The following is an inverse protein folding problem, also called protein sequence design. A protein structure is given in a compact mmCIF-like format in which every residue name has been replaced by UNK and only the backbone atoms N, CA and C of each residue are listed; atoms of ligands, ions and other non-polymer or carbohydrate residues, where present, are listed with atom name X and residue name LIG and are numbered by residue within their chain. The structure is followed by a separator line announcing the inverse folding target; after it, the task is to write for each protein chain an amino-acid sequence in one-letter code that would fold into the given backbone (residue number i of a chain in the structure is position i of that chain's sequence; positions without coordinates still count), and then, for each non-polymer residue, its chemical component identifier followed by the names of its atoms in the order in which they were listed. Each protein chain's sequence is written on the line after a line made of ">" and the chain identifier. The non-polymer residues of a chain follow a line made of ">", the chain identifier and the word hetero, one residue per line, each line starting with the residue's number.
data_IF_056323520341
#
_entry.id   IF_056323520341
#
_cell.length_a   1.000
_cell.length_b   1.000
_cell.length_c   1.000
_cell.angle_alpha   90.00
_cell.angle_beta   90.00
_cell.angle_gamma   90.00
#
_symmetry.space_group_name_H-M   'P 1'
#
loop_
_entity.id
_entity.type
_entity.pdbx_description
1 polymer ?
#
# COMPACT_ATOMS: atom_id res chain seq x y z
N UNK A 1 -17.35 30.40 12.87
CA UNK A 1 -17.34 28.99 13.47
C UNK A 1 -18.13 28.29 14.38
N UNK A 2 -19.24 28.78 15.04
CA UNK A 2 -20.05 28.57 15.63
C UNK A 2 -21.42 28.07 14.79
N UNK A 3 -22.11 29.00 13.97
CA UNK A 3 -22.71 28.31 12.90
C UNK A 3 -22.25 27.08 12.37
N UNK A 4 -21.14 27.36 11.85
CA UNK A 4 -20.33 26.07 10.91
C UNK A 4 -20.71 24.53 11.39
N UNK A 5 -20.75 24.80 13.14
CA UNK A 5 -20.71 23.39 14.04
C UNK A 5 -22.06 22.55 14.02
N UNK A 6 -23.08 23.42 13.92
CA UNK A 6 -24.59 22.71 13.91
C UNK A 6 -23.99 21.93 12.75
N UNK A 7 -24.02 22.80 11.57
CA UNK A 7 -23.55 21.83 10.19
C UNK A 7 -22.81 20.86 9.65
N UNK A 8 -21.70 21.04 10.67
CA UNK A 8 -20.84 19.76 11.15
C UNK A 8 -21.22 18.15 12.25
N UNK A 9 -22.44 18.83 12.88
CA UNK A 9 -22.95 17.74 14.01
C UNK A 9 -24.22 17.30 13.06
N UNK A 10 -24.57 17.85 11.93
CA UNK A 10 -25.22 17.02 11.36
C UNK A 10 -25.45 16.26 10.49
N UNK A 11 -23.73 16.40 9.59
CA UNK A 11 -23.34 15.56 9.23
C UNK A 11 -22.20 14.04 10.01
N UNK A 12 -22.43 14.48 10.97
CA UNK A 12 -21.54 13.52 12.10
C UNK A 12 -23.11 12.28 12.19
N UNK A 13 -24.18 12.93 12.45
CA UNK A 13 -25.12 12.07 12.74
C UNK A 13 -25.51 11.45 11.74
N UNK A 14 -25.62 12.59 10.62
CA UNK A 14 -25.83 11.37 9.33
C UNK A 14 -24.27 10.07 8.73
N UNK A 15 -23.97 9.90 9.27
CA UNK A 15 -22.67 9.33 9.01
C UNK A 15 -22.63 8.54 10.18
N UNK A 16 -23.40 8.68 11.11
CA UNK A 16 -23.40 7.87 12.50
C UNK A 16 -24.78 7.05 12.42
N UNK A 17 -25.74 7.36 11.63
CA UNK A 17 -27.11 6.68 11.63
C UNK A 17 -26.98 6.07 10.24
N UNK A 18 -25.82 6.29 9.42
CA UNK A 18 -25.77 5.29 7.95
C UNK A 18 -24.96 3.97 8.60
N UNK A 19 -24.50 4.00 9.86
CA UNK A 19 -23.41 2.61 10.27
C UNK A 19 -21.84 2.87 9.64
N UNK A 20 -21.54 3.93 9.17
CA UNK A 20 -20.43 4.80 8.78
C UNK A 20 -19.32 5.04 9.20
N UNK A 21 -19.68 5.37 11.22
CA UNK A 21 -18.56 5.83 12.13
C UNK A 21 -17.30 5.07 11.88
N UNK A 22 -15.78 5.50 11.82
CA UNK A 22 -14.83 4.70 12.20
C UNK A 22 -14.33 5.20 13.39
N UNK A 23 -14.46 3.55 14.45
CA UNK A 23 -13.55 3.70 15.95
C UNK A 23 -12.28 3.57 15.79
N UNK A 24 -11.54 4.29 16.65
CA UNK A 24 -10.09 4.04 17.05
C UNK A 24 -9.60 2.55 17.66
N UNK A 25 -9.38 1.46 17.45
CA UNK A 25 -8.85 0.70 18.36
C UNK A 25 -7.47 0.84 19.03
N UNK A 26 -7.39 0.96 20.19
CA UNK A 26 -6.13 1.41 20.97
C UNK A 26 -5.47 -0.43 21.18
N UNK A 27 -4.08 -0.14 20.44
CA UNK A 27 -2.85 -1.14 20.73
C UNK A 27 -2.17 -0.61 22.07
N UNK A 28 -2.08 -1.74 22.86
CA UNK A 28 -1.09 -1.39 24.05
C UNK A 28 0.35 -2.63 23.64
N UNK A 29 0.59 -2.88 22.91
CA UNK A 29 1.94 -3.71 22.42
C UNK A 29 2.57 -3.09 21.33
N UNK A 30 3.81 -3.85 20.80
CA UNK A 30 4.34 -3.30 19.84
C UNK A 30 3.45 -4.43 18.80
N UNK A 31 3.61 -3.28 17.71
CA UNK A 31 2.70 -4.28 16.31
C UNK A 31 3.92 -5.71 15.88
N UNK A 32 2.46 -6.64 16.06
CA UNK A 32 3.18 -8.12 15.69
C UNK A 32 1.85 -8.58 15.53
N UNK A 33 1.97 -9.97 14.77
CA UNK A 33 0.51 -11.34 14.58
C UNK A 33 0.09 -11.29 15.78
N UNK A 34 0.27 -10.97 17.22
CA UNK A 34 -0.04 -10.93 18.33
C UNK A 34 0.18 -9.88 19.46
N UNK A 35 -1.24 -9.13 19.18
CA UNK A 35 -1.37 -7.80 20.06
C UNK A 35 -2.08 -8.00 20.98
N UNK A 36 -1.91 -7.15 22.06
CA UNK A 36 -3.09 -6.41 22.76
C UNK A 36 -3.60 -5.26 22.70
N UNK A 37 -4.85 -5.47 23.01
CA UNK A 37 -5.73 -4.25 22.55
C UNK A 37 -6.93 -3.88 23.77
N UNK A 38 -7.19 -2.11 24.13
CA UNK A 38 -7.77 -1.76 24.94
C UNK A 38 -9.30 -1.36 24.47
N UNK A 39 -10.30 -1.64 25.08
CA UNK A 39 -10.12 -3.01 25.95
C UNK A 39 -10.54 -4.07 25.07
N UNK A 40 -9.89 -5.28 25.74
CA UNK A 40 -9.91 -6.44 24.67
C UNK A 40 -9.19 -7.64 25.02
N UNK A 41 -8.32 -7.37 25.09
CA UNK A 41 -6.68 -8.28 26.01
C UNK A 41 -6.23 -8.85 24.65
N UNK A 42 -5.42 -10.07 24.50
CA UNK A 42 -4.46 -11.05 23.28
C UNK A 42 -5.34 -10.81 22.62
N UNK A 43 -5.53 -10.50 21.01
CA UNK A 43 -6.16 -11.15 19.96
C UNK A 43 -4.71 -11.28 18.90
N UNK A 44 -5.08 -12.13 17.64
CA UNK A 44 -4.45 -12.28 16.66
C UNK A 44 -4.86 -10.82 15.44
N UNK A 45 -3.44 -10.39 14.74
CA UNK A 45 -3.80 -9.06 13.84
C UNK A 45 -3.63 -9.71 12.68
N UNK A 46 -4.95 -9.68 12.16
CA UNK A 46 -5.26 -10.06 10.40
C UNK A 46 -5.93 -8.39 9.52
N UNK A 47 -5.23 -7.47 10.24
CA UNK A 47 -5.57 -6.25 9.72
C UNK A 47 -4.08 -5.58 9.56
N UNK A 48 -3.19 -5.63 10.12
CA UNK A 48 -2.12 -4.79 9.84
C UNK A 48 -1.40 -5.07 8.19
N UNK A 49 -0.50 -4.05 7.65
CA UNK A 49 -0.28 -4.28 6.67
C UNK A 49 1.67 -4.95 6.55
N UNK A 50 1.69 -5.38 7.94
CA UNK A 50 2.72 -6.30 8.34
C UNK A 50 3.09 -7.23 7.66
N UNK A 51 3.50 -7.66 5.98
CA UNK A 51 3.41 -8.83 5.22
C UNK A 51 4.64 -9.39 5.69
N UNK A 52 5.71 -9.46 5.95
CA UNK A 52 7.06 -9.77 6.15
C UNK A 52 6.95 -10.11 7.98
N UNK A 53 5.96 -9.37 8.70
CA UNK A 53 6.37 -9.68 9.71
C UNK A 53 7.61 -8.93 10.57
N UNK A 54 7.49 -7.60 9.95
CA UNK A 54 9.29 -7.03 10.30
C UNK A 54 8.58 -5.97 10.87
N UNK A 55 7.49 -5.40 11.54
CA UNK A 55 7.51 -4.33 12.31
C UNK A 55 7.92 -3.98 13.37
N UNK A 56 7.97 -4.90 14.52
CA UNK A 56 8.96 -5.44 15.89
C UNK A 56 10.04 -6.38 15.57
N UNK A 57 10.83 -6.13 14.71
CA UNK A 57 12.14 -7.26 14.44
C UNK A 57 13.38 -6.36 14.70
N UNK A 58 13.97 -7.45 15.97
CA UNK A 58 14.62 -7.00 16.87
C UNK A 58 16.24 -6.67 15.69
N UNK A 59 16.26 -7.17 14.56
CA UNK A 59 17.54 -6.18 13.84
C UNK A 59 17.05 -5.00 13.22
N UNK A 60 15.96 -4.60 12.95
CA UNK A 60 15.37 -3.35 12.17
C UNK A 60 14.86 -2.67 13.76
N UNK A 61 14.64 -2.62 15.06
CA UNK A 61 14.86 -1.58 15.87
C UNK A 61 16.50 -1.63 16.06
N UNK A 62 17.41 -2.33 16.20
CA UNK A 62 18.59 -2.06 16.59
C UNK A 62 19.34 -0.91 15.23
N UNK A 63 19.00 -1.18 14.09
CA UNK A 63 19.16 -0.12 12.94
C UNK A 63 18.65 1.05 13.39
N UNK A 64 17.03 1.27 13.67
CA UNK A 64 17.46 2.32 14.04
C UNK A 64 17.50 2.90 15.42
N UNK A 65 18.48 2.18 16.19
CA UNK A 65 19.28 2.84 17.27
C UNK A 65 20.57 3.47 16.77
N UNK A 66 21.11 2.93 16.28
CA UNK A 66 21.98 2.60 15.67
C UNK A 66 22.24 4.44 14.62
N UNK A 67 21.09 4.35 13.93
CA UNK A 67 20.87 5.69 13.19
C UNK A 67 20.66 6.88 13.98
N UNK A 68 20.04 6.90 15.45
CA UNK A 68 19.39 7.39 16.77
C UNK A 68 20.86 7.96 17.13
N UNK A 69 22.09 7.14 17.86
CA UNK A 69 22.89 7.53 18.36
C UNK A 69 23.85 8.29 17.27
N UNK A 70 24.03 7.54 16.13
CA UNK A 70 24.93 8.30 15.16
C UNK A 70 24.49 9.79 14.24
N UNK A 71 23.48 9.77 13.91
CA UNK A 71 22.72 11.54 13.32
C UNK A 71 21.91 11.36 14.11
N UNK A 72 21.19 11.12 15.25
CA UNK A 72 20.23 12.28 16.11
C UNK A 72 18.79 12.08 15.56
N UNK A 73 17.54 12.67 15.90
CA UNK A 73 16.27 12.36 16.44
C UNK A 73 16.01 12.67 14.95
N UNK A 74 16.40 13.86 14.52
CA UNK A 74 15.50 14.59 13.17
C UNK A 74 16.29 16.06 13.12
N UNK A 75 16.61 16.58 11.26
CA UNK A 75 17.04 17.81 11.15
C UNK A 75 16.37 19.06 11.15
N UNK A 76 15.09 19.32 11.63
CA UNK A 76 14.25 20.22 11.48
C UNK A 76 14.90 20.95 10.34
N UNK A 77 14.69 20.45 9.08
CA UNK A 77 14.46 21.46 7.95
C UNK A 77 14.24 20.17 6.47
N UNK A 78 14.42 20.90 5.79
CA UNK A 78 13.92 20.18 4.33
C UNK A 78 15.30 19.72 3.72
N UNK A 79 15.19 18.42 2.94
CA UNK A 79 16.26 18.23 2.04
C UNK A 79 17.39 18.96 1.51
N UNK A 80 16.78 19.69 0.50
CA UNK A 80 17.72 21.07 -0.04
C UNK A 80 18.60 21.88 0.61
N UNK A 81 17.90 22.04 1.94
CA UNK A 81 18.83 23.62 2.85
C UNK A 81 19.59 22.39 4.10
N UNK A 82 19.48 21.96 4.87
CA UNK A 82 20.46 21.25 6.00
C UNK A 82 19.94 19.76 6.15
N UNK A 83 18.53 19.38 5.34
CA UNK A 83 17.95 18.13 6.08
C UNK A 83 18.65 16.98 5.29
N UNK A 84 19.65 16.59 4.89
CA UNK A 84 20.45 15.78 4.25
C UNK A 84 21.24 15.31 4.84
N UNK A 85 21.67 13.90 5.24
CA UNK A 85 22.65 13.41 6.08
C UNK A 85 23.10 12.09 4.94
N UNK A 86 24.39 11.59 4.97
CA UNK A 86 24.67 10.41 4.55
C UNK A 86 24.08 9.39 4.44
N UNK A 87 23.45 8.70 5.51
CA UNK A 87 22.25 7.87 5.44
C UNK A 87 20.82 8.03 4.56
N UNK A 88 20.60 9.24 4.02
CA UNK A 88 19.15 9.26 2.97
C UNK A 88 20.04 8.81 2.12
N UNK A 89 21.34 9.08 1.60
CA UNK A 89 22.02 9.01 0.37
C UNK A 89 22.19 7.37 0.17
N UNK A 90 22.84 7.05 0.83
CA UNK A 90 22.48 5.18 1.39
C UNK A 90 21.52 4.69 0.55
N UNK A 91 20.26 4.87 1.50
CA UNK A 91 19.05 4.31 1.61
C UNK A 91 18.64 4.57 0.06
N UNK A 92 18.75 5.69 -0.55
CA UNK A 92 18.57 6.27 -1.93
C UNK A 92 18.76 5.79 -2.94
N UNK A 93 20.59 5.25 -2.48
CA UNK A 93 21.42 4.07 -3.44
C UNK A 93 20.73 2.57 -3.00
N UNK A 94 20.73 1.91 -2.01
CA UNK A 94 20.11 0.93 -1.52
C UNK A 94 19.07 0.37 -2.23
N UNK A 95 17.58 1.00 -2.01
CA UNK A 95 16.42 0.96 -2.72
C UNK A 95 16.44 1.15 -4.00
N UNK A 96 17.52 1.76 -4.89
CA UNK A 96 17.36 1.83 -6.26
C UNK A 96 18.49 0.71 -6.71
N UNK A 97 19.23 0.33 -5.96
CA UNK A 97 19.64 -1.48 -6.34
C UNK A 97 18.58 -2.52 -6.26
N UNK A 98 18.24 -2.52 -4.89
CA UNK A 98 17.51 -3.47 -4.69
C UNK A 98 15.73 -3.31 -5.92
N UNK A 99 15.43 -2.33 -6.41
CA UNK A 99 14.39 -2.25 -7.50
C UNK A 99 14.97 -2.01 -8.79
N UNK A 100 16.10 -2.09 -8.94
CA UNK A 100 16.55 -1.97 -10.48
C UNK A 100 16.75 -1.26 -11.33
N UNK A 101 16.76 0.08 -10.64
CA UNK A 101 16.25 1.39 -10.93
C UNK A 101 17.90 2.23 -11.14
N UNK A 102 17.42 3.24 -11.56
CA UNK A 102 18.84 4.30 -12.19
C UNK A 102 18.60 5.52 -11.22
N UNK A 103 17.91 5.73 -10.26
CA UNK A 103 18.11 6.71 -9.06
C UNK A 103 16.37 6.44 -8.11
N UNK A 104 16.30 6.98 -6.87
CA UNK A 104 15.62 6.69 -5.95
C UNK A 104 15.70 8.24 -4.90
N UNK A 105 14.49 9.02 -4.81
CA UNK A 105 13.80 9.97 -3.82
C UNK A 105 12.81 9.67 -2.71
N UNK A 106 13.40 9.91 -1.64
CA UNK A 106 12.66 9.29 -0.34
C UNK A 106 11.71 10.94 -0.40
N UNK A 107 10.50 10.52 0.84
CA UNK A 107 9.52 11.19 1.34
C UNK A 107 8.55 10.88 2.27
N UNK A 108 8.21 11.79 3.01
CA UNK A 108 7.45 11.45 4.21
C UNK A 108 6.76 9.93 4.54
N UNK A 109 6.15 9.46 3.22
CA UNK A 109 5.03 8.88 3.00
C UNK A 109 5.10 8.87 1.28
N UNK A 110 4.69 7.75 1.10
CA UNK A 110 4.12 7.54 -0.15
C UNK A 110 2.94 8.23 -0.79
N UNK A 111 1.87 8.41 0.07
CA UNK A 111 0.95 9.54 -0.11
C UNK A 111 1.88 11.22 -0.84
N UNK A 112 2.40 11.38 -0.24
CA UNK A 112 3.26 12.72 -0.62
C UNK A 112 4.39 12.34 -1.88
N UNK A 113 4.81 11.06 -2.12
CA UNK A 113 5.48 10.53 -2.94
C UNK A 113 4.14 11.16 -4.65
N UNK A 114 3.28 10.39 -4.01
CA UNK A 114 2.14 10.39 -4.94
C UNK A 114 1.97 11.86 -5.34
N UNK A 115 1.29 12.72 -4.56
CA UNK A 115 1.34 14.00 -4.65
C UNK A 115 1.94 15.02 -4.89
N UNK A 116 3.54 14.60 -5.22
CA UNK A 116 4.61 15.58 -5.64
C UNK A 116 5.03 15.08 -7.37
N UNK A 117 4.38 14.06 -7.38
CA UNK A 117 4.61 13.37 -9.12
C UNK A 117 4.25 14.05 -10.05
N UNK A 118 2.80 14.33 -10.40
CA UNK A 118 2.64 14.39 -11.09
C UNK A 118 2.45 15.75 -12.14
N UNK A 119 2.03 17.08 -11.07
CA UNK A 119 1.98 18.48 -11.26
C UNK A 119 3.51 18.53 -11.92
N UNK A 120 4.55 18.22 -11.21
CA UNK A 120 6.05 18.18 -11.43
C UNK A 120 6.55 17.46 -12.54
N UNK A 121 5.81 16.45 -12.85
CA UNK A 121 6.10 15.84 -14.67
C UNK A 121 5.81 16.17 -15.90
N UNK A 122 4.43 16.32 -15.51
CA UNK A 122 2.90 16.75 -16.47
C UNK A 122 2.89 18.13 -16.52
N UNK A 123 2.10 18.36 -17.84
CA UNK A 123 1.52 19.83 -17.85
C UNK A 123 0.76 19.72 -18.72
N UNK A 124 0.06 21.23 -19.07
CA UNK A 124 -1.08 21.02 -19.83
C UNK A 124 -1.45 20.34 -20.94
N UNK A 125 0.26 20.44 -21.64
CA UNK A 125 0.13 19.76 -23.11
C UNK A 125 0.37 18.51 -22.90
N UNK A 126 0.23 17.61 -22.16
CA UNK A 126 0.53 16.12 -21.49
C UNK A 126 -0.73 15.95 -21.03
N UNK A 127 -1.15 14.24 -20.72
CA UNK A 127 -2.23 13.01 -20.62
C UNK A 127 -1.84 12.45 -20.09
N UNK A 128 -2.48 12.16 -18.69
CA UNK A 128 -2.28 11.32 -17.85
C UNK A 128 -3.49 10.11 -17.47
N UNK A 129 -2.94 8.82 -18.27
CA UNK A 129 -4.22 7.87 -18.02
C UNK A 129 -4.38 6.77 -16.54
N UNK A 130 -5.54 7.09 -16.07
CA UNK A 130 -5.24 6.32 -14.76
C UNK A 130 -6.29 4.78 -14.68
N UNK A 131 -5.66 4.19 -13.97
CA UNK A 131 -6.62 2.84 -13.74
C UNK A 131 -7.83 3.77 -12.80
N UNK A 132 -8.96 3.05 -12.93
CA UNK A 132 -10.52 3.23 -12.11
C UNK A 132 -10.06 3.03 -10.61
N UNK A 133 -9.26 2.24 -10.52
CA UNK A 133 -9.38 1.97 -8.79
C UNK A 133 -7.94 2.13 -8.26
N UNK A 134 -6.90 3.27 -8.50
CA UNK A 134 -6.14 3.54 -8.25
C UNK A 134 -6.22 4.41 -6.74
N UNK A 135 -5.15 3.87 -6.23
CA UNK A 135 -5.17 4.81 -4.97
C UNK A 135 -5.73 6.08 -4.49
N UNK A 136 -6.06 6.14 -3.57
CA UNK A 136 -6.90 8.26 -3.38
C UNK A 136 -5.35 8.55 -3.89
N UNK A 137 -4.04 8.18 -3.13
CA UNK A 137 -2.97 9.53 -3.13
C UNK A 137 -2.62 9.53 -4.83
N UNK A 138 -3.01 8.75 -5.36
CA UNK A 138 -2.44 8.94 -7.39
C UNK A 138 -3.47 9.88 -7.61
N UNK A 139 -5.20 9.03 -7.15
CA UNK A 139 -6.17 10.32 -8.27
C UNK A 139 -5.60 11.38 -7.34
N UNK A 140 -5.52 12.11 -5.97
CA UNK A 140 -5.28 13.36 -5.75
C UNK A 140 -4.15 14.13 -6.29
N UNK A 141 -3.13 13.29 -6.75
CA UNK A 141 -2.01 13.38 -7.10
C UNK A 141 -2.33 13.84 -8.50
N UNK A 142 -3.03 13.60 -9.43
CA UNK A 142 -3.52 13.57 -10.60
C UNK A 142 -4.43 14.71 -10.53
N UNK A 143 -5.31 15.24 -9.46
CA UNK A 143 -5.95 16.31 -9.39
C UNK A 143 -5.19 17.55 -9.21
N UNK A 144 -4.20 17.46 -9.03
CA UNK A 144 -3.15 18.44 -8.41
C UNK A 144 -2.50 19.16 -10.10
N UNK A 145 -2.78 18.01 -10.83
CA UNK A 145 -2.02 18.39 -12.01
C UNK A 145 -2.65 19.07 -13.01
N UNK A 146 -2.29 19.72 -14.44
CA UNK A 146 -2.55 20.69 -15.52
C UNK A 146 -2.69 19.39 -16.44
N UNK A 147 -2.12 18.37 -16.42
CA UNK A 147 -2.22 17.36 -17.58
C UNK A 147 -3.79 17.02 -17.56
N UNK A 148 -3.79 16.56 -19.30
CA UNK A 148 -5.52 16.18 -19.65
C UNK A 148 -5.58 14.42 -18.86
N UNK A 149 -7.12 14.38 -18.62
CA UNK A 149 -6.98 13.15 -17.52
C UNK A 149 -8.03 12.25 -18.17
N UNK A 150 -7.76 11.40 -18.27
CA UNK A 150 -8.74 9.80 -18.69
C UNK A 150 -8.54 8.72 -18.18
N UNK A 151 -9.55 8.21 -17.94
CA UNK A 151 -9.82 6.96 -17.00
C UNK A 151 -9.87 6.02 -17.68
N UNK A 152 -9.36 4.53 -17.37
CA UNK A 152 -9.86 3.07 -17.47
C UNK A 152 -10.49 2.24 -17.14
N UNK A 153 -11.32 1.61 -16.89
CA UNK A 153 -11.79 0.53 -16.32
C UNK A 153 -10.58 -0.75 -16.25
N UNK A 154 -10.19 -0.72 -14.34
CA UNK A 154 -9.52 -1.70 -13.87
C UNK A 154 -9.70 -2.91 -14.87
N UNK A 155 -8.21 -3.44 -15.26
CA UNK A 155 -7.62 -4.27 -16.32
C UNK A 155 -8.32 -4.35 -17.33
N UNK A 156 -8.51 -3.22 -18.12
CA UNK A 156 -9.44 -3.32 -19.15
C UNK A 156 -8.51 -2.67 -20.03
N UNK A 157 -7.39 -3.60 -21.25
CA UNK A 157 -6.74 -3.10 -21.59
C UNK A 157 -6.92 -2.51 -22.88
N UNK A 158 -8.05 -2.51 -23.61
CA UNK A 158 -8.72 -2.28 -24.83
C UNK A 158 -9.32 -0.80 -24.83
N UNK A 159 -9.99 -0.68 -23.67
CA UNK A 159 -10.06 0.81 -22.93
C UNK A 159 -8.70 1.97 -22.64
N UNK A 160 -7.65 1.21 -22.30
CA UNK A 160 -6.36 1.93 -21.83
C UNK A 160 -6.07 2.65 -23.53
N UNK A 161 -5.43 0.99 -24.32
CA UNK A 161 -5.38 1.61 -25.67
C UNK A 161 -6.35 2.55 -26.54
N UNK A 162 -7.72 2.95 -26.19
CA UNK A 162 -8.44 3.31 -27.05
C UNK A 162 -8.17 5.04 -26.10
N UNK A 163 -7.93 5.10 -24.70
CA UNK A 163 -7.27 5.82 -24.19
C UNK A 163 -5.59 6.36 -24.86
N UNK A 164 -5.15 5.48 -25.01
CA UNK A 164 -3.62 6.34 -25.83
C UNK A 164 -3.88 6.57 -26.97
N UNK A 165 -4.43 5.74 -27.70
CA UNK A 165 -4.92 6.23 -29.13
C UNK A 165 -5.83 8.11 -29.10
N UNK A 166 -6.89 8.30 -27.93
CA UNK A 166 -7.30 9.41 -27.89
C UNK A 166 -6.52 10.48 -27.55
N UNK A 167 -5.51 10.27 -27.04
CA UNK A 167 -4.24 10.83 -27.05
C UNK A 167 -3.08 11.57 -27.01
N UNK A 168 -2.95 10.36 -28.82
CA UNK A 168 -1.95 10.82 -29.37
C UNK A 168 -1.35 12.04 -29.71
N UNK A 169 -2.09 12.79 -29.09
CA UNK A 169 -1.96 14.29 -29.95
C UNK A 169 -1.04 15.39 -28.49
N UNK A 170 -0.93 14.36 -27.33
CA UNK A 170 -0.16 15.42 -26.47
C UNK A 170 1.02 15.00 -26.52
N UNK A 171 1.77 16.14 -26.04
CA UNK A 171 3.43 15.77 -25.75
C UNK A 171 4.24 14.61 -24.90
N UNK A 172 3.46 14.65 -23.86
CA UNK A 172 3.52 12.86 -23.22
C UNK A 172 2.52 12.22 -23.15
N UNK A 173 2.54 11.25 -22.65
CA UNK A 173 1.55 10.33 -22.01
C UNK A 173 1.98 9.44 -21.23
N UNK A 174 1.56 9.26 -19.86
CA UNK A 174 1.65 8.55 -18.45
C UNK A 174 0.60 8.10 -18.33
N UNK A 175 0.82 6.57 -17.84
CA UNK A 175 0.10 5.68 -17.13
C UNK A 175 0.21 5.34 -16.05
N UNK A 176 -0.66 5.18 -15.34
CA UNK A 176 -0.62 5.37 -14.11
C UNK A 176 -1.88 4.20 -13.32
N UNK A 177 -1.10 3.46 -12.53
CA UNK A 177 -2.01 2.59 -12.40
C UNK A 177 -1.17 1.97 -10.80
N UNK A 178 -1.65 1.19 -9.54
CA UNK A 178 -1.60 0.64 -8.75
C UNK A 178 -0.98 -0.87 -8.92
N UNK A 179 0.38 -1.10 -8.59
CA UNK A 179 0.49 -2.73 -9.38
C UNK A 179 0.10 -3.59 -8.28
N UNK A 180 -0.72 -3.63 -7.50
CA UNK A 180 -1.77 -4.76 -6.33
C UNK A 180 -2.28 -3.42 -5.89
N UNK A 181 -4.23 -3.48 -5.98
CA UNK A 181 -4.93 -3.18 -5.64
C UNK A 181 -5.12 -3.26 -4.37
N UNK A 182 -5.50 -2.15 -3.24
CA UNK A 182 -4.92 -2.43 -2.07
C UNK A 182 -6.69 -3.16 -1.11
N UNK A 183 -7.33 -2.96 -1.67
CA UNK A 183 -8.58 -3.48 -1.30
C UNK A 183 -9.38 -5.01 -1.75
N UNK A 184 -8.40 -5.16 -2.93
CA UNK A 184 -9.03 -6.50 -3.32
C UNK A 184 -7.77 -7.62 -3.59
N UNK A 185 -6.30 -7.46 -4.07
CA UNK A 185 -5.38 -8.13 -4.20
C UNK A 185 -5.02 -8.45 -5.24
N UNK A 186 -5.24 -7.30 -6.43
CA UNK A 186 -5.31 -7.83 -7.67
C UNK A 186 -4.07 -7.06 -8.06
N UNK A 187 -3.33 -7.99 -8.83
CA UNK A 187 -2.82 -7.43 -9.54
C UNK A 187 -2.67 -6.74 -10.84
N UNK A 188 -2.17 -5.44 -10.99
CA UNK A 188 -2.58 -4.92 -12.86
C UNK A 188 -1.73 -5.86 -13.72
N UNK A 189 -2.15 -5.52 -14.94
CA UNK A 189 -1.90 -6.69 -15.98
C UNK A 189 -0.77 -6.17 -16.77
N UNK A 190 0.47 -5.84 -15.90
CA UNK A 190 1.29 -5.05 -16.43
C UNK A 190 2.59 -5.44 -17.36
N UNK A 191 2.52 -6.72 -17.89
CA UNK A 191 3.14 -7.15 -18.74
C UNK A 191 2.27 -6.04 -20.17
N UNK A 192 0.92 -6.44 -20.08
CA UNK A 192 -0.09 -5.81 -21.48
C UNK A 192 0.05 -3.90 -20.86
N UNK A 193 0.57 -3.57 -19.94
CA UNK A 193 0.68 -2.12 -19.90
C UNK A 193 1.91 -1.58 -20.88
N UNK A 194 2.78 -2.40 -20.23
CA UNK A 194 3.98 -2.28 -20.57
C UNK A 194 3.88 -1.86 -22.37
N UNK A 195 3.45 -3.35 -22.61
CA UNK A 195 3.47 -3.79 -24.32
C UNK A 195 2.46 -2.32 -24.97
N UNK A 196 1.37 -1.49 -24.53
CA UNK A 196 0.79 -1.15 -24.82
C UNK A 196 1.70 0.61 -24.53
N UNK A 197 2.50 0.69 -23.57
CA UNK A 197 3.23 1.88 -23.14
C UNK A 197 4.12 2.02 -24.43
N UNK A 198 4.79 0.82 -24.66
CA UNK A 198 6.05 0.93 -25.68
C UNK A 198 5.41 1.27 -27.08
N UNK A 199 4.22 0.16 -27.52
CA UNK A 199 3.66 0.57 -28.76
C UNK A 199 2.68 2.31 -28.91
N UNK A 200 2.51 2.60 -27.95
CA UNK A 200 1.57 4.45 -28.12
C UNK A 200 2.95 5.02 -27.44
N UNK A 201 4.11 5.08 -27.47
CA UNK A 201 4.90 5.86 -26.59
C UNK A 201 4.90 6.55 -25.42
N UNK A 202 4.16 5.87 -24.57
CA UNK A 202 3.74 5.97 -22.94
C UNK A 202 4.97 6.17 -22.56
N UNK A 203 4.66 6.83 -21.02
CA UNK A 203 5.88 6.33 -19.94
C UNK A 203 4.85 5.28 -18.87
N UNK A 204 4.92 4.39 -18.25
CA UNK A 204 4.62 3.43 -17.29
C UNK A 204 4.73 4.36 -15.71
N UNK A 205 4.40 4.47 -15.06
CA UNK A 205 4.14 4.65 -13.30
C UNK A 205 3.21 3.57 -12.90
N UNK A 206 3.76 2.76 -11.68
CA UNK A 206 3.20 2.01 -11.16
C UNK A 206 3.46 2.13 -9.35
N UNK A 207 2.48 2.39 -8.80
CA UNK A 207 2.25 2.48 -6.74
C UNK A 207 2.85 0.66 -6.42
N UNK A 208 3.84 0.61 -6.02
CA UNK A 208 4.61 -0.58 -5.68
C UNK A 208 3.98 -0.93 -3.85
N UNK A 209 3.21 0.05 -3.32
CA UNK A 209 2.93 -0.47 -1.93
C UNK A 209 2.24 -1.34 -1.31
N UNK A 210 1.67 -2.66 -2.00
CA UNK A 210 1.25 -3.05 -1.39
C UNK A 210 2.14 -4.67 -2.36
N UNK A 211 3.25 -4.53 -2.84
CA UNK A 211 3.56 -5.49 -3.73
C UNK A 211 5.63 -5.21 -3.00
N UNK A 212 6.00 -4.08 -3.05
CA UNK A 212 7.55 -4.16 -2.42
C UNK A 212 7.98 -4.81 -1.57
N UNK A 213 9.05 -5.92 -1.26
CA UNK A 213 9.82 -6.35 -0.27
C UNK A 213 8.89 -7.94 -0.45
N UNK A 214 8.07 -8.44 -0.65
CA UNK A 214 7.12 -9.56 -1.41
C UNK A 214 7.02 -10.57 -2.14
N UNK A 215 6.46 -9.68 -3.01
CA UNK A 215 5.77 -9.76 -4.61
C UNK A 215 6.72 -10.11 -5.78
N UNK A 216 6.79 -11.14 -5.99
CA UNK A 216 8.48 -11.81 -7.19
C UNK A 216 9.20 -12.16 -5.97
N UNK A 217 10.20 -13.32 -6.94
CA UNK A 217 10.76 -14.25 -6.77
C UNK A 217 11.92 -13.76 -5.61
N UNK A 218 12.55 -12.77 -5.71
CA UNK A 218 13.44 -11.70 -4.84
C UNK A 218 12.36 -10.85 -4.04
N UNK A 219 11.38 -10.54 -4.38
CA UNK A 219 10.22 -9.35 -3.58
C UNK A 219 10.27 -8.03 -4.27
N UNK A 220 11.03 -7.77 -5.46
CA UNK A 220 11.38 -6.66 -6.00
C UNK A 220 9.80 -6.19 -6.95
N UNK A 221 8.49 -6.80 -6.31
CA UNK A 221 7.49 -6.28 -6.65
C UNK A 221 6.90 -6.78 -7.92
N UNK A 222 5.60 -6.13 -8.98
CA UNK A 222 4.66 -6.45 -9.49
C UNK A 222 5.76 -6.75 -10.80
N UNK A 223 6.83 -5.61 -11.23
CA UNK A 223 7.70 -6.18 -12.70
C UNK A 223 8.20 -6.92 -12.00
N UNK A 224 8.67 -7.12 -11.33
CA UNK A 224 9.55 -8.90 -11.51
C UNK A 224 8.57 -10.00 -11.72
N UNK A 225 7.41 -10.17 -10.75
CA UNK A 225 6.01 -11.54 -10.89
C UNK A 225 5.71 -11.33 -12.32
N UNK A 226 5.51 -9.80 -13.37
CA UNK A 226 5.13 -9.85 -14.26
C UNK A 226 6.58 -9.97 -15.47
N UNK A 227 7.47 -10.17 -14.91
CA UNK A 227 8.65 -10.38 -16.30
C UNK A 227 8.91 -9.35 -16.78
N UNK A 228 8.69 -7.97 -15.99
CA UNK A 228 8.64 -6.94 -17.20
C UNK A 228 9.79 -5.36 -16.37
N UNK A 229 10.53 -6.31 -15.52
CA UNK A 229 11.85 -5.44 -15.21
C UNK A 229 12.17 -4.35 -15.84
N UNK A 230 12.37 -3.64 -15.41
CA UNK A 230 13.31 -2.06 -16.36
C UNK A 230 12.48 -1.59 -17.64
N UNK A 231 11.14 -2.23 -17.75
CA UNK A 231 10.17 -1.87 -18.70
C UNK A 231 9.22 -0.30 -17.64
N UNK A 232 8.91 -0.53 -16.16
CA UNK A 232 8.56 0.70 -15.87
C UNK A 232 9.54 1.67 -15.56
N UNK A 233 9.13 3.02 -15.45
CA UNK A 233 9.42 4.68 -16.23
C UNK A 233 9.54 5.02 -14.25
N UNK A 234 8.68 4.73 -13.74
CA UNK A 234 8.42 5.06 -12.69
C UNK A 234 7.78 4.14 -11.65
N UNK A 235 8.36 4.14 -10.38
CA UNK A 235 7.93 3.21 -9.33
C UNK A 235 7.96 4.27 -8.03
N UNK A 236 6.37 4.27 -7.54
CA UNK A 236 6.27 4.43 -6.08
C UNK A 236 6.14 3.39 -4.90
N UNK A 237 6.40 3.53 -3.85
CA UNK A 237 6.50 2.99 -2.72
C UNK A 237 6.59 3.23 -1.47
N UNK A 238 6.15 2.61 -0.36
CA UNK A 238 6.00 2.87 1.20
C UNK A 238 6.88 2.16 1.60
N UNK A 239 7.95 2.70 3.21
CA UNK A 239 8.84 2.07 4.07
C UNK A 239 8.09 1.39 5.04
N UNK A 240 6.27 2.37 5.17
CA UNK A 240 5.11 1.71 6.54
C UNK A 240 4.54 0.65 5.72
N UNK A 241 4.74 -0.37 4.85
CA UNK A 241 4.35 -1.85 5.21
C UNK A 241 5.00 -3.14 5.39
N UNK A 242 5.60 -3.58 4.05
CA UNK A 242 6.41 -4.16 4.20
C UNK A 242 7.58 -4.42 4.81
N UNK A 243 8.15 -3.16 4.06
CA UNK A 243 9.61 -2.81 4.38
C UNK A 243 9.71 -2.04 6.01
N UNK A 244 9.16 -2.53 7.18
CA UNK A 244 9.53 -2.14 8.52
C UNK A 244 8.54 -1.73 8.83
N UNK A 245 7.15 -1.32 8.22
CA UNK A 245 6.11 -0.59 8.86
C UNK A 245 5.86 0.48 9.71
N UNK A 246 6.88 1.23 9.57
CA UNK A 246 6.81 2.96 10.30
C UNK A 246 6.31 3.98 9.44
N UNK A 247 6.86 5.11 8.79
CA UNK A 247 6.77 5.80 8.14
C UNK A 247 7.68 6.17 6.85
N UNK A 248 7.34 6.70 5.86
CA UNK A 248 8.47 6.86 4.66
C UNK A 248 7.76 6.33 3.23
N UNK A 249 8.40 7.00 2.43
CA UNK A 249 7.76 6.46 0.87
C UNK A 249 8.72 6.92 0.11
N UNK A 250 8.87 6.54 -1.28
CA UNK A 250 10.53 6.84 -2.39
C UNK A 250 9.24 6.79 -3.58
N UNK A 251 9.86 7.47 -4.63
CA UNK A 251 9.85 7.52 -5.82
C UNK A 251 10.91 6.93 -6.47
N UNK A 252 11.42 5.84 -7.14
CA UNK A 252 12.11 5.17 -8.20
C UNK A 252 11.81 5.15 -9.23
N UNK A 253 13.06 5.28 -10.20
CA UNK A 253 12.98 5.16 -11.68
C UNK A 253 14.30 5.81 -12.55
N UNK A 254 13.60 6.55 -13.97
CA UNK A 254 14.71 6.86 -14.44
C UNK A 254 15.00 8.35 -13.57
N UNK A 255 16.46 8.39 -13.80
CA UNK A 255 17.41 9.65 -13.19
C UNK A 255 16.57 11.14 -13.34
N UNK A 256 16.53 11.10 -15.06
CA UNK A 256 15.80 12.72 -15.16
C UNK A 256 14.55 13.24 -14.72
N UNK A 257 13.44 12.04 -14.35
CA UNK A 257 12.46 11.84 -13.33
C UNK A 257 12.87 12.29 -11.96
N UNK A 258 14.01 11.08 -11.32
CA UNK A 258 14.03 11.99 -9.83
C UNK A 258 15.04 12.98 -9.54
N UNK A 259 15.93 13.45 -10.70
CA UNK A 259 16.19 14.55 -10.59
C UNK A 259 15.60 16.11 -10.76
N UNK A 260 14.23 15.85 -11.38
CA UNK A 260 13.37 17.10 -12.09
C UNK A 260 12.18 17.15 -10.75
N UNK A 261 11.95 15.76 -9.38
CA UNK A 261 11.29 15.66 -8.59
C UNK A 261 11.94 16.34 -6.97
N UNK A 262 13.59 16.04 -7.71
CA UNK A 262 14.29 16.86 -6.21
C UNK A 262 13.98 18.69 -6.40
N UNK A 263 14.20 19.03 -8.10
CA UNK A 263 14.12 20.16 -8.48
C UNK A 263 12.61 21.23 -8.04
N UNK A 264 12.02 20.48 -8.12
CA UNK A 264 10.28 20.87 -8.10
C UNK A 264 9.26 20.10 -7.56
N UNK A 265 9.03 18.96 -6.99
CA UNK A 265 8.51 18.23 -6.01
C UNK A 265 7.90 18.98 -4.89
N UNK A 266 6.69 19.44 -4.62
CA UNK A 266 6.35 20.06 -3.64
C UNK A 266 6.56 19.57 -2.32
N UNK A 267 5.62 18.28 -2.35
CA UNK A 267 6.37 17.21 -1.08
C UNK A 267 7.86 16.93 -0.39
N UNK A 268 8.70 17.34 -1.49
CA UNK A 268 9.97 17.40 -1.20
C UNK A 268 10.84 18.66 -0.59
N UNK A 269 10.00 19.41 -1.20
CA UNK A 269 10.95 21.04 -1.22
C UNK A 269 10.07 21.79 0.19
N UNK A 270 8.81 21.34 0.61
CA UNK A 270 8.39 21.36 1.79
C UNK A 270 8.27 20.99 2.97
N UNK A 271 7.79 19.82 3.33
CA UNK A 271 7.59 18.78 4.18
C UNK A 271 9.65 18.42 4.76
N UNK A 272 9.41 18.50 6.14
CA UNK A 272 11.01 17.70 6.81
C UNK A 272 11.39 16.41 6.15
N UNK A 273 12.46 16.60 6.06
CA UNK A 273 13.70 14.87 5.98
C UNK A 273 12.69 13.73 6.48
N UNK A 274 12.67 12.38 5.99
CA UNK A 274 12.47 11.60 6.70
C UNK A 274 13.53 10.97 7.71
N UNK A 275 12.91 11.22 8.85
CA UNK A 275 14.32 10.57 10.12
C UNK A 275 14.73 9.75 10.00
N UNK A 276 16.29 9.71 10.44
CA UNK A 276 17.02 8.96 10.64
C UNK A 276 17.53 7.64 10.63
N UNK A 277 16.45 7.57 12.08
CA UNK A 277 15.83 6.24 12.33
C UNK A 277 15.17 5.32 11.47
N UNK A 278 14.30 5.75 11.10
CA UNK A 278 13.85 5.47 9.74
C UNK A 278 14.44 5.17 8.45
N UNK A 279 15.30 5.40 7.81
CA UNK A 279 16.82 5.21 7.42
C UNK A 279 17.26 4.40 7.66
N UNK A 280 17.69 4.11 8.78
CA UNK A 280 18.65 2.66 9.49
C UNK A 280 17.65 1.89 9.07
N UNK A 281 16.67 1.91 10.37
CA UNK A 281 15.52 0.86 10.10
C UNK A 281 15.49 0.28 8.64
N UNK A 282 15.27 0.79 7.91
CA UNK A 282 14.88 0.23 6.23
C UNK A 282 15.84 -0.17 5.35
N UNK A 283 17.82 0.45 6.03
CA UNK A 283 18.48 -0.25 5.12
C UNK A 283 19.22 -1.64 5.65
N UNK A 284 18.38 -1.67 7.29
CA UNK A 284 18.41 -3.50 7.88
C UNK A 284 17.25 -4.08 7.17
N UNK A 285 15.91 -3.79 6.92
CA UNK A 285 14.83 -4.13 6.20
C UNK A 285 15.53 -4.96 4.69
N UNK A 286 16.35 -4.12 3.95
CA UNK A 286 16.85 -4.72 2.84
C UNK A 286 17.92 -5.71 2.75
N UNK A 287 18.99 -5.33 3.89
CA UNK A 287 19.80 -6.58 4.31
C UNK A 287 18.88 -7.76 4.95
N UNK A 288 17.68 -7.81 5.27
CA UNK A 288 17.51 -8.94 5.19
C UNK A 288 16.47 -9.49 4.57
N UNK A 289 15.96 -8.76 3.37
CA UNK A 289 15.38 -8.90 2.23
C UNK A 289 16.69 -9.50 1.46
N UNK A 290 17.46 -9.06 1.36
CA UNK A 290 18.62 -10.00 0.54
C UNK A 290 19.43 -11.35 0.90
N UNK A 291 19.46 -11.60 2.19
CA UNK A 291 19.69 -12.61 3.08
C UNK A 291 18.53 -14.00 3.10
N UNK A 292 17.55 -13.60 2.97
CA UNK A 292 16.76 -15.06 2.88
C UNK A 292 15.49 -14.40 2.16
N UNK A 293 14.84 -15.88 1.32
CA UNK A 293 13.48 -15.60 0.91
C UNK A 293 12.30 -16.06 1.89
N UNK A 294 13.03 -16.77 3.18
CA UNK A 294 12.02 -17.58 4.09
C UNK A 294 10.63 -16.80 4.84
N UNK A 295 10.99 -15.78 4.89
CA UNK A 295 9.50 -14.99 5.10
C UNK A 295 8.67 -15.11 4.27
N UNK A 296 8.96 -14.60 2.81
CA UNK A 296 8.32 -14.55 1.73
C UNK A 296 8.14 -16.13 1.23
N UNK A 297 7.88 -17.31 1.51
CA UNK A 297 7.75 -18.52 0.71
C UNK A 297 7.14 -18.16 2.01
N UNK A 298 7.22 -18.26 3.76
CA UNK A 298 6.19 -18.17 4.76
C UNK A 298 4.73 -17.83 4.51
N UNK A 299 5.13 -16.59 4.04
CA UNK A 299 3.89 -15.21 3.59
C UNK A 299 3.10 -16.07 2.24
N UNK A 300 3.52 -16.82 1.41
CA UNK A 300 2.70 -17.31 0.18
C UNK A 300 2.11 -18.78 0.80
N UNK A 301 2.76 -19.58 1.60
CA UNK A 301 1.96 -20.80 2.08
C UNK A 301 1.14 -20.40 3.06
N UNK A 302 1.25 -19.39 4.07
CA UNK A 302 0.09 -18.74 4.76
C UNK A 302 -0.82 -18.54 4.10
N UNK A 303 -0.80 -17.43 2.99
CA UNK A 303 -1.80 -16.78 1.96
C UNK A 303 -2.52 -18.07 1.23
N UNK A 304 -2.06 -19.11 0.92
CA UNK A 304 -2.74 -20.36 -0.33
C UNK A 304 -3.24 -21.12 1.27
N UNK A 305 -2.65 -21.02 2.05
CA UNK A 305 -3.37 -22.06 2.99
C UNK A 305 -5.04 -21.60 3.48
N UNK A 306 -4.94 -19.81 3.64
CA UNK A 306 -6.21 -19.20 4.53
C UNK A 306 -7.13 -19.08 3.45
N UNK A 307 -6.49 -18.68 1.85
CA UNK A 307 -7.59 -18.64 0.49
C UNK A 307 -8.35 -20.15 0.21
N UNK A 308 -7.30 -21.32 0.56
CA UNK A 308 -7.80 -22.20 0.16
C UNK A 308 -9.17 -22.98 1.42
N UNK A 309 -8.75 -22.65 2.61
CA UNK A 309 -9.62 -22.81 3.47
C UNK A 309 -11.13 -21.77 3.78
N UNK A 310 -10.74 -20.42 3.27
CA UNK A 310 -11.95 -19.94 3.09
C UNK A 310 -12.58 -20.29 1.91
N UNK A 311 -12.29 -20.47 0.58
CA UNK A 311 -13.49 -21.00 -0.41
C UNK A 311 -13.98 -22.53 0.10
N UNK A 312 -13.19 -23.50 0.71
CA UNK A 312 -13.53 -24.37 1.22
C UNK A 312 -14.60 -24.40 2.27
N UNK A 313 -14.88 -23.52 3.07
CA UNK A 313 -16.20 -23.28 3.99
C UNK A 313 -17.05 -22.65 3.28
N UNK A 314 -16.67 -22.08 2.06
CA UNK A 314 -18.13 -21.68 1.03
C UNK A 314 -17.89 -19.79 1.53
N UNK A 315 -16.84 -19.27 1.79
CA UNK A 315 -16.82 -17.58 1.57
C UNK A 315 -16.76 -17.48 0.05
N UNK A 316 -17.41 -16.52 -0.15
CA UNK A 316 -17.05 -15.81 -1.37
C UNK A 316 -15.73 -14.72 -0.84
N UNK A 317 -14.88 -15.22 -1.64
CA UNK A 317 -13.53 -14.29 -1.93
C UNK A 317 -12.78 -13.77 -3.38
N UNK A 318 -12.20 -12.84 -3.41
CA UNK A 318 -11.98 -12.12 -4.77
C UNK A 318 -10.31 -13.40 -5.05
N UNK A 319 -10.59 -13.46 -6.61
CA UNK A 319 -9.07 -14.79 -6.67
C UNK A 319 -8.48 -14.17 -7.21
N UNK A 320 -6.54 -14.51 -6.69
CA UNK A 320 -5.62 -14.40 -6.65
C UNK A 320 -4.87 -15.02 -5.77
N UNK A 321 -3.38 -14.62 -5.77
CA UNK A 321 -2.72 -15.47 -4.53
C UNK A 321 -1.66 -14.31 -3.60
N UNK A 322 -2.44 -12.78 -3.82
CA UNK A 322 -1.94 -11.48 -2.87
C UNK A 322 -2.48 -11.93 -1.53
N UNK A 323 -1.28 -12.21 -0.27
CA UNK A 323 -1.94 -11.78 1.28
C UNK A 323 -3.22 -10.99 1.38
N UNK A 324 -3.55 -9.61 0.55
CA UNK A 324 -4.59 -9.22 0.86
C UNK A 324 -6.02 -10.70 0.46
N UNK A 325 -6.70 -10.86 1.24
CA UNK A 325 -8.10 -11.75 1.26
C UNK A 325 -9.09 -11.28 1.94
N UNK A 326 -9.84 -10.34 0.54
CA UNK A 326 -11.21 -10.07 1.15
C UNK A 326 -11.81 -10.94 1.02
N UNK A 327 -13.03 -11.07 2.16
CA UNK A 327 -13.99 -11.66 2.65
C UNK A 327 -15.01 -10.95 2.08
N UNK A 328 -15.75 -11.35 0.85
CA UNK A 328 -17.05 -10.17 0.24
C UNK A 328 -18.62 -10.93 0.96
N UNK A 329 -19.04 -9.53 1.49
CA UNK A 329 -19.90 -9.54 2.35
C UNK A 329 -21.44 -9.02 1.76
N UNK A 330 -20.91 -7.78 1.07
CA UNK A 330 -21.87 -6.86 0.37
C UNK A 330 -22.33 -6.17 1.19
N UNK A 331 -22.93 -6.06 2.42
CA UNK A 331 -23.56 -5.30 3.54
C UNK A 331 -22.69 -4.99 4.62
N UNK A 332 -22.51 -3.84 4.68
CA UNK A 332 -22.05 -2.65 5.38
C UNK A 332 -22.11 -3.07 6.83
N UNK A 333 -23.07 -3.36 7.69
CA UNK A 333 -23.56 -3.88 8.74
C UNK A 333 -23.14 -5.02 9.08
N UNK A 334 -23.19 -6.02 8.22
CA UNK A 334 -22.98 -7.49 8.59
C UNK A 334 -21.74 -7.47 8.69
N UNK A 335 -20.70 -6.81 7.87
CA UNK A 335 -19.32 -6.23 7.94
C UNK A 335 -18.43 -6.25 8.91
N UNK A 336 -19.60 -4.95 9.79
CA UNK A 336 -18.85 -4.48 11.18
C UNK A 336 -19.34 -5.46 12.13
N UNK A 337 -20.36 -6.09 11.64
CA UNK A 337 -20.75 -6.83 12.76
C UNK A 337 -20.20 -8.32 13.19
N UNK A 338 -19.65 -8.90 12.15
CA UNK A 338 -18.85 -9.62 11.44
C UNK A 338 -17.45 -9.52 12.40
N UNK A 339 -17.17 -8.25 12.09
CA UNK A 339 -15.64 -8.07 12.30
C UNK A 339 -15.37 -7.89 13.96
N UNK A 340 -16.78 -7.32 14.82
CA UNK A 340 -16.84 -7.16 16.17
C UNK A 340 -16.95 -8.46 17.23
N UNK A 341 -17.55 -9.45 15.87
CA UNK A 341 -17.93 -10.31 16.80
C UNK A 341 -16.34 -11.61 16.18
N UNK A 342 -16.01 -11.50 15.26
CA UNK A 342 -14.83 -11.75 15.07
C UNK A 342 -13.31 -11.87 16.01
N UNK A 343 -13.41 -10.40 16.63
CA UNK A 343 -12.66 -9.50 17.72
C UNK A 343 -13.30 -10.39 19.05
N UNK A 344 -14.01 -10.64 19.22
CA UNK A 344 -14.59 -11.40 20.38
C UNK A 344 -14.11 -12.94 20.60
N UNK A 345 -13.88 -13.27 19.45
CA UNK A 345 -13.32 -15.09 19.27
C UNK A 345 -11.81 -14.51 19.16
N UNK A 346 -10.97 -13.01 19.49
CA UNK A 346 -10.08 -13.09 19.58
C UNK A 346 -8.96 -12.42 18.38
N UNK A 347 -9.60 -12.54 17.03
CA UNK A 347 -9.28 -12.36 15.55
C UNK A 347 -9.49 -10.57 15.53
N UNK A 348 -8.21 -9.82 15.48
CA UNK A 348 -8.82 -8.73 14.82
C UNK A 348 -8.72 -8.43 13.07
N UNK A 349 -9.67 -7.74 12.93
CA UNK A 349 -10.05 -7.62 11.59
C UNK A 349 -10.90 -6.05 11.50
N UNK A 350 -11.12 -5.63 10.55
CA UNK A 350 -12.09 -4.80 10.30
C UNK A 350 -12.85 -4.54 8.86
N UNK A 351 -14.01 -4.25 9.11
CA UNK A 351 -15.14 -4.42 7.87
C UNK A 351 -14.76 -3.28 7.20
N UNK A 352 -14.59 -3.28 5.99
CA UNK A 352 -14.44 -1.98 4.78
C UNK A 352 -15.90 -1.62 4.19
N UNK A 353 -16.63 -0.38 3.99
CA UNK A 353 -17.43 0.16 3.57
C UNK A 353 -17.46 1.45 2.68
N UNK A 354 -18.56 1.65 1.94
CA UNK A 354 -17.99 2.94 1.27
C UNK A 354 -17.71 4.23 2.78
N UNK A 355 -16.97 5.04 1.82
CA UNK A 355 -16.46 5.42 0.70
C UNK A 355 -15.22 4.97 0.38
N UNK A 356 -14.58 3.83 1.30
CA UNK A 356 -13.53 3.31 1.12
C UNK A 356 -13.51 2.07 -0.01
N UNK A 357 -14.92 1.33 -0.24
CA UNK A 357 -15.31 0.19 -1.18
C UNK A 357 -16.41 1.14 -1.59
N UNK A 358 -17.34 0.47 -2.95
CA UNK A 358 -18.01 0.74 -3.31
C UNK A 358 -19.13 0.29 -2.98
N UNK A 359 -20.58 1.44 -2.86
CA UNK A 359 -21.73 0.50 -2.13
C UNK A 359 -21.99 -0.62 -2.50
N UNK A 360 -22.73 -1.41 -1.63
CA UNK A 360 -22.91 -2.85 -2.15
C UNK A 360 -21.64 -3.68 -2.12
N UNK A 361 -20.77 -3.51 -1.96
CA UNK A 361 -19.20 -4.18 -1.59
C UNK A 361 -18.67 -4.34 -0.67
N UNK A 362 -19.31 -4.46 0.72
CA UNK A 362 -18.35 -4.55 2.19
C UNK A 362 -17.60 -5.73 2.17
N UNK A 363 -16.89 -5.44 3.03
CA UNK A 363 -15.81 -6.91 2.74
C UNK A 363 -15.23 -6.73 4.24
N UNK A 364 -14.79 -8.12 4.88
CA UNK A 364 -13.65 -8.05 6.04
C UNK A 364 -12.40 -8.17 4.51
N UNK A 365 -11.28 -7.20 4.67
CA UNK A 365 -10.16 -7.31 4.23
C UNK A 365 -8.88 -7.75 5.23
N UNK A 366 -8.44 -9.27 4.81
CA UNK A 366 -7.62 -9.78 6.07
C UNK A 366 -6.48 -9.36 5.20
N UNK A 367 -5.55 -9.75 6.11
CA UNK A 367 -4.12 -9.04 5.41
C UNK A 367 -3.50 -10.27 6.32
N UNK A 368 -2.44 -11.48 5.27
CA UNK A 368 -2.00 -12.64 5.54
C UNK A 368 -0.11 -11.52 6.03
N UNK A 369 0.52 -12.52 7.15
CA UNK A 369 2.15 -11.67 7.35
C UNK A 369 2.48 -13.44 7.75
N UNK A 370 3.81 -13.04 7.15
CA UNK A 370 4.48 -14.27 7.59
C UNK A 370 5.04 -14.38 9.14
N UNK A 371 4.70 -13.50 9.69
CA UNK A 371 4.66 -13.55 11.36
C UNK A 371 3.56 -14.79 11.71
N UNK A 372 2.21 -15.18 11.41
CA UNK A 372 1.18 -15.49 11.48
C UNK A 372 1.77 -17.52 11.51
N UNK A 373 1.53 -17.69 12.91
CA UNK A 373 1.86 -19.40 13.04
C UNK A 373 0.95 -20.04 12.62
N UNK A 374 1.35 -21.84 12.23
CA UNK A 374 0.05 -22.47 11.91
C UNK A 374 -0.76 -23.02 12.67
N UNK A 375 -0.88 -22.11 14.09
CA UNK A 375 -2.05 -22.43 15.24
C UNK A 375 -3.26 -20.92 14.89
N UNK A 376 -2.04 -20.06 14.80
CA UNK A 376 -2.67 -18.72 14.62
C UNK A 376 -3.62 -18.82 13.42
N UNK A 377 -3.16 -19.49 12.45
CA UNK A 377 -3.85 -19.55 10.99
C UNK A 377 -5.67 -20.30 11.06
N UNK A 378 -5.00 -21.90 11.93
CA UNK A 378 -6.25 -22.73 12.49
C UNK A 378 -7.35 -21.88 13.13
N UNK A 379 -6.56 -20.95 13.85
CA UNK A 379 -7.14 -20.44 15.02
C UNK A 379 -8.69 -19.17 14.41
N UNK A 380 -7.83 -18.75 13.30
CA UNK A 380 -8.24 -17.64 12.49
C UNK A 380 -9.50 -18.18 11.76
N UNK A 381 -9.39 -19.25 10.82
CA UNK A 381 -10.12 -19.95 10.31
C UNK A 381 -11.29 -20.90 11.05
N UNK A 382 -10.82 -21.12 12.16
CA UNK A 382 -12.24 -21.93 13.01
C UNK A 382 -13.23 -20.56 13.14
N UNK A 383 -12.37 -19.19 13.97
CA UNK A 383 -13.49 -18.03 14.29
C UNK A 383 -14.10 -17.91 12.82
N UNK A 384 -13.71 -17.60 12.06
CA UNK A 384 -14.20 -17.05 10.60
C UNK A 384 -15.17 -18.19 10.32
N UNK A 385 -14.98 -19.31 10.23
CA UNK A 385 -16.53 -20.82 10.16
C UNK A 385 -17.74 -20.73 11.47
N UNK A 386 -17.29 -20.35 12.82
CA UNK A 386 -18.38 -20.04 14.00
C UNK A 386 -19.17 -18.72 13.15
N UNK A 387 -18.13 -17.54 13.01
CA UNK A 387 -18.67 -16.58 13.29
C UNK A 387 -19.80 -16.16 11.67
N UNK A 388 -19.01 -16.97 10.70
CA UNK A 388 -19.72 -17.08 9.27
C UNK A 388 -20.84 -17.66 9.55
N UNK A 389 -21.40 -18.85 10.00
CA UNK A 389 -22.08 -19.38 10.37
C UNK A 389 -23.61 -18.81 11.47
N UNK A 390 -22.78 -18.30 12.36
CA UNK A 390 -23.70 -17.28 13.18
C UNK A 390 -24.59 -16.21 12.29
N UNK A 391 -23.75 -15.54 11.35
CA UNK A 391 -24.39 -14.34 10.53
C UNK A 391 -25.16 -15.05 9.08
N UNK A 392 -25.11 -16.88 9.23
CA UNK A 392 -25.97 -17.27 7.97
C UNK A 392 -25.23 -17.05 6.40
N UNK A 393 -23.86 -16.62 6.87
CA UNK A 393 -22.96 -16.29 5.78
C UNK A 393 -22.76 -17.46 5.22
N UNK A 394 -22.21 -18.71 6.09
CA UNK A 394 -22.42 -19.78 5.68
C UNK A 394 -23.66 -21.18 6.14
N UNK A 395 -23.50 -21.81 5.18
CA UNK A 395 -24.68 -22.81 5.65
C UNK A 395 -24.70 -23.93 6.70
#
# INVERSE_FOLDING_TARGET
>A
MFAAKESYRETLAEIEAAGLTKHERIIETPQDARIVTAPGGEVLNFCANNYLGLANHPRIIEGAKEALDRYGFGLASVRFICGTQTIHKELEDRISRFMGTEDTILYSSCFDANGGLFETILGPEDAVISDALNHASIIDGIRLCKAERHRYPTGDMDALEAALEATRGARRRLIASDGVFSMDGYYAKLDRICDLAEKHDAMVMIDECHATGFVGATGRGTPEKMGVMGRVDIITSTLGKALGGASGGFTTGRREVVDLLRQRSRPYLFSNTLAPAICGASLAVLDLLDESTDRRDRLEANTRRFREAMVGLGFEIKPGDHPITPIMLGDARLASAMADDLLAEGIYVIGFSYPVVPKGQARIRVQLSAAHSDEDLTRAIEAFEKVGRAHGVLA
#
